data_IF_358886762488
#
_entry.id   IF_358886762488
#
_cell.length_a   1.000
_cell.length_b   1.000
_cell.length_c   1.000
_cell.angle_alpha   90.00
_cell.angle_beta   90.00
_cell.angle_gamma   90.00
#
_symmetry.space_group_name_H-M   'P 1'
#
loop_
_entity.id
_entity.type
_entity.pdbx_description
1 polymer ?
#
# COMPACT_ATOMS: atom_id res chain seq x y z
N UNK A 1 -29.52 5.18 12.84
CA UNK A 1 -28.03 4.40 12.33
C UNK A 1 -27.62 5.66 11.54
N UNK A 2 -26.34 4.98 11.04
CA UNK A 2 -25.68 5.61 10.93
C UNK A 2 -25.44 5.18 9.00
N UNK A 3 -25.17 6.51 8.09
CA UNK A 3 -25.12 5.68 6.78
C UNK A 3 -23.76 6.46 6.24
N UNK A 4 -22.88 5.47 5.51
CA UNK A 4 -21.85 6.18 5.11
C UNK A 4 -21.83 5.31 3.29
N UNK A 5 -21.55 5.90 2.60
CA UNK A 5 -20.62 5.84 0.84
C UNK A 5 -19.50 5.72 0.26
N UNK A 6 -19.24 4.27 -0.35
CA UNK A 6 -18.36 3.81 -0.58
C UNK A 6 -18.43 3.73 -2.08
N UNK A 7 -17.45 4.48 -2.85
CA UNK A 7 -16.62 3.74 -4.56
C UNK A 7 -15.77 4.02 -4.25
N UNK A 8 -15.37 3.08 -5.53
CA UNK A 8 -13.70 2.99 -6.09
C UNK A 8 -13.09 2.34 -6.98
N UNK A 9 -12.15 2.39 -7.44
CA UNK A 9 -11.65 1.32 -8.74
C UNK A 9 -10.00 0.89 -8.34
N UNK A 10 -9.79 -0.59 -8.57
CA UNK A 10 -8.13 -1.15 -8.54
C UNK A 10 -8.30 -1.46 -9.91
N UNK A 11 -6.88 -0.94 -10.30
CA UNK A 11 -6.20 -1.03 -11.65
C UNK A 11 -4.74 -2.09 -11.32
N UNK A 12 -4.90 -3.18 -12.27
CA UNK A 12 -3.46 -4.05 -12.06
C UNK A 12 -2.87 -3.82 -13.56
N UNK A 13 -1.50 -3.91 -13.33
CA UNK A 13 -1.08 -4.18 -15.01
C UNK A 13 0.25 -4.71 -14.62
N UNK A 14 0.59 -5.90 -15.35
CA UNK A 14 2.02 -6.79 -15.31
C UNK A 14 2.41 -6.22 -16.69
N UNK A 15 3.50 -6.31 -16.67
CA UNK A 15 4.36 -6.28 -17.98
C UNK A 15 5.37 -6.93 -18.21
N UNK A 16 6.13 -7.38 -19.00
CA UNK A 16 7.27 -8.19 -19.55
C UNK A 16 8.26 -7.55 -20.59
N UNK A 17 8.92 -6.56 -19.93
CA UNK A 17 9.83 -6.39 -21.33
C UNK A 17 10.65 -7.16 -22.02
N UNK A 18 11.44 -8.00 -20.71
CA UNK A 18 12.03 -9.18 -21.38
C UNK A 18 11.40 -10.35 -20.81
N UNK A 19 12.04 -11.55 -21.04
CA UNK A 19 11.31 -12.46 -20.39
C UNK A 19 11.44 -13.00 -19.03
N UNK A 20 12.41 -12.67 -18.70
CA UNK A 20 13.57 -12.39 -17.41
C UNK A 20 13.52 -11.47 -16.41
N UNK A 21 12.22 -10.58 -16.89
CA UNK A 21 11.93 -9.42 -16.15
C UNK A 21 10.30 -9.29 -15.69
N UNK A 22 9.69 -9.20 -14.63
CA UNK A 22 8.13 -8.64 -14.57
C UNK A 22 8.66 -7.89 -14.35
N UNK A 23 7.37 -6.40 -14.46
CA UNK A 23 6.93 -5.30 -13.42
C UNK A 23 5.79 -5.36 -13.61
N UNK A 24 5.03 -5.38 -12.06
CA UNK A 24 3.91 -5.78 -12.18
C UNK A 24 3.36 -4.03 -11.05
N UNK A 25 2.21 -3.53 -11.51
CA UNK A 25 1.89 -1.72 -11.13
C UNK A 25 0.54 -1.77 -10.46
N UNK A 26 0.38 -1.93 -9.03
CA UNK A 26 -1.09 -0.98 -9.05
C UNK A 26 -1.79 -0.05 -8.67
N UNK A 27 -2.51 0.65 -8.66
CA UNK A 27 -3.51 1.75 -8.26
C UNK A 27 -5.13 1.85 -8.09
N UNK A 28 -4.77 1.62 -6.52
CA UNK A 28 -6.23 1.77 -6.11
C UNK A 28 -6.72 2.79 -5.51
N UNK A 29 -7.46 3.07 -5.55
CA UNK A 29 -8.55 4.54 -5.19
C UNK A 29 -10.01 4.47 -4.83
N UNK A 30 -10.35 4.64 -3.83
CA UNK A 30 -11.14 4.81 -2.80
C UNK A 30 -12.23 6.13 -2.41
N UNK A 31 -13.24 6.35 -2.20
CA UNK A 31 -13.76 7.16 -1.62
C UNK A 31 -15.11 6.98 -0.52
N UNK A 32 -14.76 6.59 0.87
CA UNK A 32 -15.29 6.32 1.43
C UNK A 32 -15.67 7.27 2.16
N UNK A 33 -17.32 7.19 2.24
CA UNK A 33 -17.58 9.10 3.16
C UNK A 33 -18.83 8.90 4.47
N UNK A 34 -18.74 9.10 5.30
CA UNK A 34 -19.78 9.16 6.08
C UNK A 34 -20.34 9.98 6.31
N UNK A 35 -21.66 9.45 6.18
CA UNK A 35 -23.17 10.73 5.67
C UNK A 35 -23.40 11.23 6.50
N UNK A 36 -23.91 10.15 8.09
CA UNK A 36 -24.35 10.33 8.91
C UNK A 36 -24.08 9.72 9.90
N UNK A 37 -23.65 9.82 11.12
CA UNK A 37 -23.42 9.44 12.26
C UNK A 37 -24.47 9.75 13.68
N UNK A 38 -25.09 8.82 14.08
CA UNK A 38 -25.67 8.85 15.01
C UNK A 38 -25.36 9.40 16.35
N UNK A 39 -25.51 10.10 17.01
CA UNK A 39 -25.46 10.98 17.98
C UNK A 39 -25.80 9.91 18.96
N UNK A 40 -24.81 9.72 19.77
CA UNK A 40 -25.38 8.95 21.18
C UNK A 40 -25.65 9.86 22.43
N UNK A 41 -26.58 10.03 23.01
CA UNK A 41 -26.94 10.97 24.36
C UNK A 41 -25.40 10.84 25.36
N UNK A 42 -25.21 9.48 25.62
CA UNK A 42 -24.16 9.26 26.09
C UNK A 42 -22.52 9.79 25.96
N UNK A 43 -22.02 10.06 24.46
CA UNK A 43 -21.43 10.57 24.31
C UNK A 43 -20.90 12.41 23.44
N UNK A 44 -21.87 12.82 24.00
CA UNK A 44 -21.89 14.22 23.80
C UNK A 44 -20.55 15.27 23.24
N UNK A 45 -20.15 15.20 22.98
CA UNK A 45 -18.21 15.24 22.25
C UNK A 45 -18.51 14.57 21.28
N UNK A 46 -18.56 13.59 20.67
CA UNK A 46 -19.23 13.21 19.25
C UNK A 46 -20.10 14.06 18.28
N UNK A 47 -19.89 16.04 18.43
CA UNK A 47 -20.31 16.84 17.60
C UNK A 47 -20.96 15.34 15.99
N UNK A 48 -21.74 15.44 15.45
CA UNK A 48 -21.52 15.66 14.34
C UNK A 48 -20.41 16.14 13.46
N UNK A 49 -19.75 15.53 12.77
CA UNK A 49 -18.39 15.83 12.17
C UNK A 49 -19.02 17.35 10.86
N UNK A 50 -20.20 17.09 10.51
CA UNK A 50 -21.16 17.68 9.68
C UNK A 50 -20.98 16.17 8.59
N UNK A 51 -22.04 17.20 7.19
CA UNK A 51 -22.17 15.83 6.20
C UNK A 51 -20.60 16.25 5.70
N UNK A 52 -20.51 14.72 5.27
CA UNK A 52 -19.97 14.21 4.13
C UNK A 52 -18.17 14.32 4.37
N UNK A 53 -17.76 13.75 5.66
CA UNK A 53 -16.20 13.38 6.07
C UNK A 53 -16.29 12.23 5.23
N UNK A 54 -14.57 12.30 5.30
CA UNK A 54 -14.14 11.04 4.95
C UNK A 54 -13.76 9.87 6.22
N UNK A 55 -13.92 8.57 5.88
CA UNK A 55 -13.45 7.21 6.84
C UNK A 55 -12.50 7.59 7.24
N UNK A 56 -12.66 7.34 8.78
CA UNK A 56 -10.94 7.02 9.38
C UNK A 56 -10.42 5.79 9.41
N UNK A 57 -9.42 5.97 9.18
CA UNK A 57 -8.08 4.41 8.84
C UNK A 57 -8.20 4.14 7.18
N UNK A 58 -8.85 4.88 6.43
CA UNK A 58 -9.02 4.23 4.85
C UNK A 58 -8.47 5.34 3.91
N UNK A 59 -7.18 5.18 3.59
CA UNK A 59 -5.76 6.03 2.47
C UNK A 59 -6.97 6.36 1.16
N UNK A 60 -7.09 7.46 0.88
CA UNK A 60 -8.09 7.40 -0.59
C UNK A 60 -7.29 6.62 -1.68
N UNK A 61 -6.09 6.56 -1.43
CA UNK A 61 -5.25 6.34 -2.78
C UNK A 61 -4.11 5.32 -2.52
N UNK A 62 -3.76 4.27 -2.81
CA UNK A 62 -2.65 3.63 -2.51
C UNK A 62 -2.21 3.24 -4.32
N UNK A 63 -1.08 3.08 -3.91
CA UNK A 63 -0.10 2.69 -5.35
C UNK A 63 0.97 1.70 -4.98
N UNK A 64 1.13 0.73 -5.93
CA UNK A 64 2.24 -0.53 -5.78
C UNK A 64 3.04 -0.47 -7.10
N UNK A 65 4.19 -1.21 -6.82
CA UNK A 65 5.28 -1.33 -8.17
C UNK A 65 6.05 -2.64 -7.55
N UNK A 66 6.03 -3.89 -8.43
CA UNK A 66 6.80 -4.64 -8.13
C UNK A 66 7.99 -5.14 -9.55
N UNK A 67 9.22 -5.43 -9.31
CA UNK A 67 9.95 -5.59 -10.41
C UNK A 67 10.49 -6.95 -9.78
N UNK A 68 10.69 -7.97 -10.39
CA UNK A 68 11.05 -9.19 -10.53
C UNK A 68 11.98 -9.30 -11.31
N UNK A 69 13.27 -9.67 -11.40
CA UNK A 69 14.88 -10.04 -12.60
C UNK A 69 15.53 -11.41 -12.10
N UNK A 70 15.09 -12.05 -12.85
CA UNK A 70 16.28 -13.51 -12.67
C UNK A 70 17.66 -13.32 -14.01
N UNK A 71 18.38 -13.37 -13.37
CA UNK A 71 19.78 -13.68 -14.23
C UNK A 71 19.60 -14.86 -15.11
N UNK A 72 19.22 -15.21 -15.92
CA UNK A 72 19.43 -16.16 -17.23
C UNK A 72 20.14 -16.98 -16.96
N UNK A 73 21.87 -16.73 -17.61
CA UNK A 73 22.74 -17.18 -17.45
C UNK A 73 24.18 -16.94 -16.65
N UNK A 74 24.87 -17.29 -16.98
CA UNK A 74 26.31 -17.51 -16.45
C UNK A 74 26.60 -17.86 -15.01
N UNK A 75 27.34 -17.47 -14.00
CA UNK A 75 27.99 -18.06 -13.05
C UNK A 75 26.39 -17.68 -11.87
N UNK A 76 25.95 -16.73 -12.02
CA UNK A 76 24.77 -15.87 -10.91
C UNK A 76 23.31 -16.72 -11.79
N UNK A 77 23.49 -17.28 -12.52
CA UNK A 77 21.91 -18.00 -13.06
C UNK A 77 21.33 -18.27 -12.12
N UNK A 78 20.27 -17.79 -12.04
CA UNK A 78 19.36 -18.22 -10.93
C UNK A 78 19.20 -17.47 -9.41
N UNK A 79 19.86 -16.06 -9.83
CA UNK A 79 19.65 -15.26 -8.93
C UNK A 79 18.71 -14.21 -9.33
N UNK A 80 17.88 -14.10 -8.41
CA UNK A 80 16.95 -13.38 -8.31
C UNK A 80 16.65 -11.84 -7.77
N UNK A 81 16.17 -10.47 -8.17
CA UNK A 81 16.32 -9.40 -7.41
C UNK A 81 14.52 -9.20 -7.66
N UNK A 82 14.29 -8.77 -6.47
CA UNK A 82 12.88 -8.45 -6.14
C UNK A 82 13.17 -6.54 -5.45
N UNK A 83 12.04 -5.97 -6.49
CA UNK A 83 11.92 -4.60 -5.67
C UNK A 83 10.83 -4.04 -5.49
N UNK A 84 10.66 -3.69 -4.63
CA UNK A 84 8.79 -3.00 -4.23
C UNK A 84 8.92 -1.77 -4.10
N UNK A 85 8.06 -0.57 -4.41
CA UNK A 85 7.69 0.51 -4.24
C UNK A 85 6.48 0.63 -3.45
N UNK A 86 5.69 0.89 -2.48
CA UNK A 86 4.39 1.12 -1.89
C UNK A 86 4.13 2.52 -1.51
N UNK A 87 3.16 3.41 -2.22
CA UNK A 87 2.87 4.56 -1.70
C UNK A 87 1.43 4.23 -1.51
N UNK A 88 0.73 5.03 -0.02
CA UNK A 88 -0.23 5.29 0.86
C UNK A 88 -0.46 6.62 0.88
N UNK A 89 -1.39 6.73 0.38
CA UNK A 89 -1.77 8.46 0.62
C UNK A 89 -2.33 8.61 2.30
N UNK A 90 -2.43 9.67 2.50
CA UNK A 90 -3.30 10.52 3.89
C UNK A 90 -4.27 9.44 4.70
N UNK A 91 -4.29 8.86 5.82
CA UNK A 91 -4.94 8.42 6.74
C UNK A 91 -5.50 9.23 7.83
N UNK A 92 -6.82 9.74 7.64
CA UNK A 92 -7.25 10.92 8.68
C UNK A 92 -7.95 9.73 9.91
N UNK A 93 -7.10 9.93 11.15
CA UNK A 93 -7.46 9.64 12.12
C UNK A 93 -8.49 9.72 13.54
N UNK A 94 -8.97 10.92 12.89
CA UNK A 94 -9.98 11.38 13.46
C UNK A 94 -11.21 11.78 12.52
N UNK A 95 -12.43 11.78 13.05
CA UNK A 95 -13.73 11.93 12.08
C UNK A 95 -14.02 13.05 12.00
N UNK A 96 -13.72 14.07 12.30
CA UNK A 96 -13.92 15.64 11.97
C UNK A 96 -12.63 16.25 10.63
N UNK A 97 -12.09 15.01 10.17
CA UNK A 97 -10.36 15.14 9.33
C UNK A 97 -9.77 16.05 9.50
N UNK A 98 -9.59 16.25 10.80
CA UNK A 98 -8.11 17.26 11.38
C UNK A 98 -6.97 16.74 11.48
N UNK A 99 -7.13 16.00 11.69
CA UNK A 99 -6.14 14.90 12.01
C UNK A 99 -5.31 13.76 11.31
N UNK A 100 -4.53 13.52 11.09
CA UNK A 100 -4.08 12.27 10.31
C UNK A 100 -3.09 12.32 9.81
N UNK A 101 -2.71 10.84 9.30
CA UNK A 101 -1.16 10.37 9.39
C UNK A 101 -0.29 10.91 8.42
N UNK A 102 0.82 11.40 7.82
CA UNK A 102 0.79 11.53 6.27
C UNK A 102 1.29 10.96 5.05
N UNK A 103 0.82 10.83 4.25
CA UNK A 103 1.22 10.30 3.09
C UNK A 103 2.73 9.19 3.04
N UNK A 104 2.33 8.05 2.71
CA UNK A 104 4.24 7.36 3.21
C UNK A 104 4.57 6.58 1.57
N UNK A 105 5.47 6.61 1.18
CA UNK A 105 6.21 5.48 0.52
C UNK A 105 7.36 4.93 1.18
N UNK A 106 6.79 3.53 0.81
CA UNK A 106 7.91 2.54 1.54
C UNK A 106 8.58 1.78 -0.14
N UNK A 107 10.36 1.73 0.25
CA UNK A 107 10.74 0.84 -1.08
C UNK A 107 11.13 -0.69 -0.01
N UNK A 108 11.28 -1.80 -0.63
CA UNK A 108 11.41 -2.56 -0.20
C UNK A 108 12.39 -3.57 -1.16
N UNK A 109 13.59 -4.09 -0.64
CA UNK A 109 14.25 -5.33 -1.52
C UNK A 109 14.60 -6.50 -1.22
N UNK A 110 14.76 -7.24 -2.02
CA UNK A 110 15.18 -9.17 -2.11
C UNK A 110 15.83 -9.61 -2.92
N UNK A 111 17.01 -10.33 -2.45
CA UNK A 111 17.80 -11.13 -3.65
C UNK A 111 17.11 -12.78 -2.83
N UNK A 112 17.61 -13.37 -4.25
CA UNK A 112 16.77 -14.94 -4.14
C UNK A 112 17.91 -15.71 -4.82
N UNK A 113 18.95 -16.51 -4.53
CA UNK A 113 19.67 -17.14 -4.86
C UNK A 113 19.33 -18.90 -4.51
N UNK A 114 19.29 -19.70 -5.73
CA UNK A 114 18.52 -21.28 -5.75
C UNK A 114 20.08 -21.90 -6.05
N UNK A 115 20.51 -22.24 -5.24
CA UNK A 115 21.55 -23.65 -5.69
C UNK A 115 21.02 -24.87 -6.16
N UNK A 116 21.80 -25.53 -7.31
CA UNK A 116 21.54 -26.52 -7.83
C UNK A 116 19.79 -27.38 -7.57
N UNK A 117 18.85 -26.35 -7.62
CA UNK A 117 17.61 -26.71 -6.84
C UNK A 117 16.89 -27.46 -5.70
N UNK A 118 18.28 -27.27 -5.00
CA UNK A 118 17.87 -27.72 -3.89
C UNK A 118 17.77 -26.68 -2.72
N UNK A 119 18.45 -26.12 -2.49
CA UNK A 119 18.82 -24.88 -1.22
C UNK A 119 18.37 -23.24 -1.75
N UNK A 120 17.56 -22.50 -1.79
CA UNK A 120 17.20 -21.32 -1.65
C UNK A 120 17.64 -20.36 -0.51
N UNK A 121 18.43 -19.49 -0.74
CA UNK A 121 19.11 -18.56 -0.11
C UNK A 121 18.22 -17.14 -0.61
N UNK A 122 17.69 -16.67 0.33
CA UNK A 122 16.90 -15.37 0.62
C UNK A 122 17.29 -14.25 1.67
N UNK A 123 17.31 -12.98 1.08
CA UNK A 123 17.97 -12.17 1.65
C UNK A 123 16.65 -10.76 1.84
N UNK A 124 16.24 -10.23 2.63
CA UNK A 124 14.89 -9.21 2.40
C UNK A 124 15.57 -8.24 3.19
N UNK A 125 15.57 -6.78 2.45
CA UNK A 125 15.75 -5.83 3.42
C UNK A 125 14.10 -4.77 3.14
N UNK A 126 13.23 -4.51 4.16
CA UNK A 126 12.50 -3.91 4.30
C UNK A 126 13.17 -2.07 4.00
N UNK A 127 12.08 -1.10 4.32
CA UNK A 127 12.35 0.28 4.49
C UNK A 127 13.25 1.08 3.91
N UNK A 128 14.05 0.36 2.78
CA UNK A 128 15.44 0.61 2.23
C UNK A 128 15.81 2.32 2.34
N UNK A 129 14.82 3.03 2.40
CA UNK A 129 15.33 4.65 2.71
C UNK A 129 14.94 5.46 4.53
N UNK A 130 14.67 3.92 4.97
CA UNK A 130 14.63 4.28 6.67
C UNK A 130 13.50 5.11 6.90
N UNK A 131 12.52 5.28 6.06
CA UNK A 131 11.37 6.42 6.03
C UNK A 131 10.70 6.21 8.11
N UNK A 132 11.13 7.34 8.29
CA UNK A 132 9.86 7.14 9.63
C UNK A 132 8.45 7.01 9.60
N UNK A 133 7.79 5.81 10.12
CA UNK A 133 6.65 5.24 10.09
C UNK A 133 5.40 6.21 11.20
N UNK A 134 4.32 6.82 11.14
CA UNK A 134 4.03 6.79 12.14
C UNK A 134 2.78 6.63 12.08
N UNK A 135 2.92 6.24 13.67
CA UNK A 135 2.04 5.16 14.16
C UNK A 135 0.72 5.85 15.44
#
# INVERSE_FOLDING_TARGET
MGTADSRGFDLELTVHPVSTLAVTGGLGWQDYRIRKINQSKDYPEYTDPGKNVRATGIPRTTFYVYADYTIPKGLLKNLSFHLSGTFQDKIFTDVANRVYNPALFLVDGGLFYTIKQKVTLALNVDNLFDKVIAL
#
